data_IF_050766782627
#
_entry.id   IF_050766782627
#
_cell.length_a   1.000
_cell.length_b   1.000
_cell.length_c   1.000
_cell.angle_alpha   90.00
_cell.angle_beta   90.00
_cell.angle_gamma   90.00
#
_symmetry.space_group_name_H-M   'P 1'
#
loop_
_entity.id
_entity.type
_entity.pdbx_description
1 polymer ?
#
# COMPACT_ATOMS: atom_id res chain seq x y z
N UNK A 1 -29.44 -0.43 -1.09
CA UNK A 1 -29.71 -1.42 0.18
C UNK A 1 -29.05 -1.02 1.33
N UNK A 2 -30.12 -1.33 2.54
CA UNK A 2 -29.40 -1.22 3.96
C UNK A 2 -28.36 -2.68 4.54
N UNK A 3 -28.18 -1.67 5.45
CA UNK A 3 -26.47 -2.25 5.80
C UNK A 3 -27.45 -4.15 6.67
N UNK A 4 -28.06 -4.12 6.77
CA UNK A 4 -29.08 -5.22 7.18
C UNK A 4 -28.99 -6.27 5.47
N UNK A 5 -29.55 -5.60 5.13
CA UNK A 5 -29.40 -6.34 3.40
C UNK A 5 -28.28 -7.32 3.15
N UNK A 6 -27.25 -6.23 3.50
CA UNK A 6 -25.49 -6.78 3.40
C UNK A 6 -25.49 -8.34 4.00
N UNK A 7 -26.30 -7.97 5.12
CA UNK A 7 -25.50 -9.69 5.70
C UNK A 7 -26.22 -10.60 5.40
N UNK A 8 -27.36 -10.32 4.61
CA UNK A 8 -28.33 -11.71 4.60
C UNK A 8 -27.60 -12.53 2.91
N UNK A 9 -26.78 -11.51 2.12
CA UNK A 9 -26.58 -12.42 1.15
C UNK A 9 -25.12 -13.49 1.27
N UNK A 10 -24.04 -13.27 2.90
CA UNK A 10 -23.02 -13.49 3.12
C UNK A 10 -21.62 -13.91 1.90
N UNK A 11 -21.77 -12.39 0.95
CA UNK A 11 -20.81 -12.52 0.03
C UNK A 11 -20.50 -10.78 0.47
N UNK A 12 -19.10 -11.10 0.62
CA UNK A 12 -17.88 -9.91 0.84
C UNK A 12 -17.94 -8.47 -0.29
N UNK A 13 -19.42 -7.44 0.08
CA UNK A 13 -19.48 -6.57 -0.83
C UNK A 13 -18.27 -5.59 -0.94
N UNK A 14 -17.62 -5.92 -0.24
CA UNK A 14 -16.06 -5.01 -0.35
C UNK A 14 -15.06 -5.66 -1.22
N UNK A 15 -14.92 -6.44 -0.80
CA UNK A 15 -13.93 -7.13 -2.12
C UNK A 15 -14.56 -7.11 -3.70
N UNK A 16 -15.48 -7.61 -3.41
CA UNK A 16 -17.04 -7.50 -4.64
C UNK A 16 -16.40 -6.11 -5.56
N UNK A 17 -15.77 -4.96 -4.86
CA UNK A 17 -15.74 -3.97 -5.29
C UNK A 17 -13.98 -4.19 -6.20
N UNK A 18 -13.16 -4.67 -6.03
CA UNK A 18 -11.96 -5.11 -6.69
C UNK A 18 -12.33 -6.07 -7.96
N UNK A 19 -12.83 -6.94 -7.41
CA UNK A 19 -13.57 -8.04 -8.62
C UNK A 19 -14.07 -6.90 -9.74
N UNK A 20 -15.09 -6.43 -9.39
CA UNK A 20 -16.04 -5.81 -10.29
C UNK A 20 -14.75 -4.75 -11.30
N UNK A 21 -14.14 -3.93 -10.62
CA UNK A 21 -12.63 -3.55 -11.41
C UNK A 21 -11.79 -4.51 -12.34
N UNK A 22 -11.68 -5.40 -11.99
CA UNK A 22 -11.13 -6.38 -12.85
C UNK A 22 -11.43 -6.82 -13.66
N UNK A 23 -12.60 -7.03 -13.64
CA UNK A 23 -13.84 -7.55 -14.58
C UNK A 23 -13.83 -6.06 -15.96
N UNK A 24 -14.26 -4.92 -15.08
CA UNK A 24 -14.35 -3.89 -15.77
C UNK A 24 -13.21 -3.67 -16.64
N UNK A 25 -12.22 -3.73 -16.40
CA UNK A 25 -10.43 -3.64 -17.09
C UNK A 25 -10.86 -5.03 -18.44
N UNK A 26 -10.92 -5.72 -17.87
CA UNK A 26 -10.91 -7.08 -18.88
C UNK A 26 -11.98 -6.93 -20.04
N UNK A 27 -13.06 -5.97 -19.97
CA UNK A 27 -14.32 -6.11 -20.59
C UNK A 27 -14.20 -4.44 -21.43
N UNK A 28 -13.49 -3.65 -20.77
CA UNK A 28 -13.56 -1.75 -21.79
C UNK A 28 -11.79 -1.41 -21.17
N UNK A 29 -11.04 -1.74 -20.56
CA UNK A 29 -9.42 -1.61 -20.89
C UNK A 29 -8.83 -1.73 -22.17
N UNK A 30 -8.10 -0.57 -22.51
CA UNK A 30 -7.59 0.16 -23.75
C UNK A 30 -6.35 -1.10 -23.70
N UNK A 31 -5.82 -1.82 -24.48
CA UNK A 31 -4.43 -2.42 -24.60
C UNK A 31 -3.36 -1.45 -24.95
N UNK A 32 -2.60 -1.33 -23.75
CA UNK A 32 -1.28 -0.30 -24.14
C UNK A 32 -0.20 -1.12 -24.04
N UNK A 33 1.13 -0.21 -24.71
CA UNK A 33 2.18 -0.61 -24.22
C UNK A 33 2.82 -0.25 -23.11
N UNK A 34 3.56 -0.93 -22.25
CA UNK A 34 4.23 -0.23 -21.35
C UNK A 34 5.89 -0.62 -20.92
N UNK A 35 6.23 0.03 -19.99
CA UNK A 35 7.79 0.12 -19.86
C UNK A 35 8.66 -1.10 -20.12
N UNK A 36 7.67 -2.14 -19.73
CA UNK A 36 8.66 -3.66 -19.08
C UNK A 36 8.16 -4.89 -20.71
N UNK A 37 7.25 -4.12 -21.64
CA UNK A 37 7.07 -5.02 -22.98
C UNK A 37 6.00 -5.84 -23.02
N UNK A 38 5.21 -6.18 -21.63
CA UNK A 38 4.39 -7.24 -21.21
C UNK A 38 3.33 -6.85 -22.31
N UNK A 39 2.87 -5.38 -21.54
CA UNK A 39 1.43 -4.79 -22.14
C UNK A 39 0.38 -4.89 -21.48
N UNK A 40 -0.60 -4.19 -21.49
CA UNK A 40 -1.10 -4.13 -20.57
C UNK A 40 -3.29 -4.13 -20.84
N UNK A 41 -3.85 -4.43 -20.26
CA UNK A 41 -5.24 -3.48 -20.55
C UNK A 41 -5.37 -2.97 -19.40
N UNK A 42 -5.82 -1.47 -19.58
CA UNK A 42 -5.75 -0.11 -18.61
C UNK A 42 -7.00 0.21 -18.86
N UNK A 43 -7.90 1.11 -17.40
CA UNK A 43 -8.86 1.80 -17.73
C UNK A 43 -8.16 3.17 -16.85
N UNK A 44 -8.68 4.30 -16.88
CA UNK A 44 -7.96 5.32 -16.30
C UNK A 44 -9.60 6.06 -15.30
N UNK A 45 -9.05 6.46 -14.14
CA UNK A 45 -9.70 6.84 -13.26
C UNK A 45 -11.14 5.74 -13.15
N UNK A 46 -10.95 4.50 -12.66
CA UNK A 46 -12.36 3.88 -12.24
C UNK A 46 -12.56 4.57 -11.10
N UNK A 47 -13.68 3.88 -10.49
CA UNK A 47 -14.11 4.36 -9.55
C UNK A 47 -13.74 4.35 -8.18
N UNK A 48 -12.91 4.42 -7.45
CA UNK A 48 -12.60 4.27 -5.87
C UNK A 48 -13.17 3.12 -5.37
N UNK A 49 -11.95 2.41 -4.55
CA UNK A 49 -12.36 1.31 -3.68
C UNK A 49 -12.60 1.67 -2.06
N UNK A 50 -13.37 1.13 -1.48
CA UNK A 50 -13.54 1.74 -0.10
C UNK A 50 -13.46 0.32 1.28
N UNK A 51 -13.16 0.44 2.13
CA UNK A 51 -12.89 -0.24 3.02
C UNK A 51 -13.25 -0.33 4.12
N UNK A 52 -13.94 -0.39 4.72
CA UNK A 52 -14.24 -0.30 6.71
C UNK A 52 -13.55 -1.20 7.27
N UNK A 53 -12.44 -0.48 8.40
CA UNK A 53 -11.64 -0.58 9.06
C UNK A 53 -12.27 -0.77 10.47
N UNK A 54 -13.46 -0.75 10.64
CA UNK A 54 -13.89 -0.98 12.11
C UNK A 54 -14.20 -2.59 12.46
N UNK A 55 -14.31 -2.60 14.20
CA UNK A 55 -13.71 -3.76 14.42
C UNK A 55 -12.75 -5.10 14.12
N UNK A 56 -11.87 -4.30 13.73
CA UNK A 56 -10.85 -5.02 13.59
C UNK A 56 -10.27 -5.56 11.94
N UNK A 57 -11.63 -5.16 11.03
CA UNK A 57 -11.95 -5.63 9.53
C UNK A 57 -10.78 -5.17 9.23
N UNK A 58 -10.01 -6.32 8.06
CA UNK A 58 -8.77 -6.22 7.56
C UNK A 58 -9.17 -6.55 6.56
N UNK A 59 -9.03 -5.56 5.52
CA UNK A 59 -8.89 -5.37 3.72
C UNK A 59 -7.86 -7.08 3.01
N UNK A 60 -8.05 -7.88 3.82
CA UNK A 60 -6.69 -9.09 2.85
C UNK A 60 -7.55 -9.99 2.22
N UNK A 61 -7.26 -9.80 0.65
CA UNK A 61 -7.90 -10.46 -0.15
C UNK A 61 -8.37 -11.47 -0.03
N UNK A 62 -9.44 -12.22 0.13
CA UNK A 62 -9.81 -13.62 0.09
C UNK A 62 -10.05 -14.60 -1.16
N UNK A 63 -10.43 -14.12 -2.35
CA UNK A 63 -10.12 -14.77 -3.49
C UNK A 63 -9.05 -14.83 -3.90
N UNK A 64 -7.80 -14.57 -3.44
CA UNK A 64 -6.38 -15.60 -3.62
C UNK A 64 -5.72 -15.10 -2.14
N UNK A 65 -5.31 -15.95 -1.66
CA UNK A 65 -4.09 -16.26 -0.88
C UNK A 65 -2.54 -15.08 -0.87
N UNK A 66 -3.00 -13.64 0.05
CA UNK A 66 -2.05 -12.55 0.17
C UNK A 66 -1.03 -12.66 0.55
N UNK A 67 0.54 -12.33 0.84
CA UNK A 67 1.68 -12.30 1.23
C UNK A 67 1.65 -11.26 2.16
N UNK A 68 0.79 -11.33 3.70
CA UNK A 68 0.67 -10.59 4.56
C UNK A 68 2.25 -9.99 5.16
N UNK A 69 3.11 -11.12 5.16
CA UNK A 69 4.73 -10.70 5.69
C UNK A 69 5.04 -10.07 5.24
N UNK A 70 5.30 -10.22 3.76
CA UNK A 70 5.69 -8.91 2.66
C UNK A 70 5.64 -7.55 3.16
N UNK A 71 4.08 -7.31 2.96
CA UNK A 71 3.17 -6.10 3.48
C UNK A 71 3.72 -5.11 4.55
N UNK A 72 3.48 -6.56 5.91
CA UNK A 72 3.78 -5.51 6.62
C UNK A 72 5.34 -5.21 7.29
N UNK A 73 6.41 -6.32 6.40
CA UNK A 73 7.92 -6.00 6.45
C UNK A 73 8.50 -4.78 5.82
N UNK A 74 7.31 -4.73 4.52
CA UNK A 74 8.05 -3.41 3.86
C UNK A 74 7.00 -2.39 3.95
N UNK A 75 5.87 -2.03 4.91
CA UNK A 75 5.34 -0.98 5.80
C UNK A 75 6.51 -0.11 7.10
N UNK A 76 6.62 -1.63 7.63
CA UNK A 76 7.95 -1.40 9.05
C UNK A 76 9.26 -0.38 8.05
N UNK A 77 9.16 -0.78 6.89
CA UNK A 77 11.05 -0.13 6.63
C UNK A 77 10.65 0.98 5.63
N UNK A 78 9.22 1.23 5.14
CA UNK A 78 9.03 2.24 4.78
C UNK A 78 8.86 3.49 5.53
N UNK A 79 8.56 3.11 7.27
CA UNK A 79 7.86 3.67 8.53
C UNK A 79 9.89 4.29 9.10
N UNK A 80 10.42 3.05 8.63
CA UNK A 80 11.98 3.30 9.14
C UNK A 80 12.45 4.59 7.99
N UNK A 81 12.20 5.10 7.05
CA UNK A 81 12.83 5.77 5.69
C UNK A 81 14.21 5.19 5.65
N UNK A 82 14.39 3.75 5.81
CA UNK A 82 15.33 2.82 4.86
C UNK A 82 14.70 3.38 3.50
N UNK A 83 15.89 3.02 2.53
CA UNK A 83 16.07 2.53 1.50
C UNK A 83 16.94 1.76 0.52
N UNK A 84 16.84 0.90 2.00
CA UNK A 84 18.32 -0.62 1.51
C UNK A 84 17.03 -1.50 1.42
N UNK A 85 17.01 -2.24 0.29
CA UNK A 85 16.00 -3.42 -0.16
C UNK A 85 17.25 -4.85 0.58
N UNK A 86 18.07 -4.71 1.16
CA UNK A 86 19.02 -5.37 1.54
C UNK A 86 18.44 -5.89 2.64
N UNK A 87 18.05 -5.19 3.50
CA UNK A 87 16.74 -5.41 4.97
C UNK A 87 15.90 -5.79 4.38
N UNK A 88 14.80 -6.39 3.75
CA UNK A 88 14.00 -6.89 3.08
C UNK A 88 14.61 -8.45 2.75
N UNK A 89 15.10 -8.11 2.26
CA UNK A 89 15.91 -9.74 1.75
C UNK A 89 16.55 -10.86 2.46
N UNK A 90 17.14 -10.00 3.48
CA UNK A 90 17.40 -10.53 5.03
C UNK A 90 16.59 -11.18 5.80
N UNK A 91 14.87 -9.94 5.53
CA UNK A 91 13.72 -11.16 6.41
C UNK A 91 12.97 -12.17 5.37
N UNK A 92 13.81 -12.76 4.21
CA UNK A 92 12.96 -13.25 3.04
C UNK A 92 11.59 -13.17 2.25
N UNK A 93 11.77 -11.43 2.13
CA UNK A 93 10.86 -10.33 1.60
C UNK A 93 11.60 -9.73 0.16
N UNK A 94 11.42 -10.73 -0.80
CA UNK A 94 12.40 -10.27 -2.00
C UNK A 94 11.45 -9.66 -3.40
N UNK A 95 10.56 -8.63 -3.06
CA UNK A 95 9.80 -7.99 -3.35
C UNK A 95 10.38 -6.63 -4.25
N UNK A 96 11.11 -5.64 -3.90
CA UNK A 96 11.92 -5.40 -4.38
C UNK A 96 13.71 -5.81 -4.93
N UNK A 97 14.19 -7.11 -5.20
CA UNK A 97 15.16 -7.29 -5.39
C UNK A 97 15.35 -6.82 -7.02
N UNK A 98 14.17 -7.31 -7.71
CA UNK A 98 14.01 -6.86 -9.27
C UNK A 98 14.76 -5.09 -9.59
N UNK A 99 13.92 -4.18 -8.62
CA UNK A 99 14.33 -3.07 -8.74
C UNK A 99 15.80 -2.62 -8.20
N UNK A 100 15.90 -3.33 -7.23
CA UNK A 100 17.82 -3.17 -6.24
C UNK A 100 18.49 -3.57 -7.19
N UNK A 101 18.59 -4.57 -7.97
CA UNK A 101 19.76 -5.12 -9.21
C UNK A 101 20.47 -4.73 -9.80
N UNK A 102 21.81 -4.59 -9.79
CA UNK A 102 22.74 -4.06 -10.24
C UNK A 102 22.03 -4.14 -12.38
N UNK A 103 22.02 -4.83 -12.50
CA UNK A 103 21.46 -4.94 -14.02
C UNK A 103 20.37 -4.10 -13.81
N UNK A 104 19.03 -3.93 -13.45
CA UNK A 104 18.00 -2.68 -13.04
C UNK A 104 18.56 -1.20 -12.77
N UNK A 105 19.41 -1.18 -11.57
CA UNK A 105 20.10 0.07 -11.64
C UNK A 105 20.71 0.37 -13.11
N UNK A 106 22.25 -0.14 -13.47
CA UNK A 106 22.54 0.10 -14.78
C UNK A 106 21.54 0.50 -15.73
N UNK A 107 20.88 -0.35 -15.81
CA UNK A 107 19.47 0.01 -17.19
C UNK A 107 18.58 1.57 -17.33
N UNK A 108 18.79 2.02 -15.93
CA UNK A 108 18.11 3.36 -15.55
C UNK A 108 19.18 4.75 -15.32
N UNK A 109 20.59 4.25 -15.25
CA UNK A 109 21.47 5.15 -15.26
C UNK A 109 22.09 5.42 -13.77
N UNK A 110 21.69 4.46 -13.12
CA UNK A 110 22.63 4.81 -11.52
C UNK A 110 23.55 4.13 -11.23
N UNK A 111 24.29 3.70 -11.97
CA UNK A 111 25.92 3.01 -12.62
C UNK A 111 26.47 3.08 -11.10
N UNK A 112 26.93 4.34 -10.56
CA UNK A 112 27.32 4.32 -9.37
C UNK A 112 26.97 3.95 -7.95
N UNK A 113 25.53 3.96 -7.82
CA UNK A 113 24.81 3.57 -6.78
C UNK A 113 25.10 1.91 -6.38
N UNK A 114 25.11 1.60 -5.06
CA UNK A 114 25.45 0.30 -4.36
C UNK A 114 23.86 -0.58 -4.81
N UNK A 115 23.94 -1.85 -5.27
CA UNK A 115 23.11 -3.34 -5.40
C UNK A 115 22.47 -2.50 -4.17
N UNK A 116 20.82 -3.11 -4.45
CA UNK A 116 20.27 -2.93 -2.71
C UNK A 116 19.99 -1.69 -3.09
N UNK A 117 20.62 -0.52 -3.02
CA UNK A 117 20.64 0.94 -2.75
C UNK A 117 19.01 1.56 -3.91
N UNK A 118 17.84 1.69 -3.24
CA UNK A 118 16.88 2.18 -4.21
C UNK A 118 16.63 3.31 -4.33
N UNK A 119 17.49 4.41 -3.93
CA UNK A 119 17.30 6.07 -3.56
C UNK A 119 16.18 6.36 -2.52
N UNK A 120 16.33 7.60 -2.50
CA UNK A 120 15.00 8.50 -1.89
C UNK A 120 14.05 7.88 -2.42
N UNK A 121 13.53 6.92 -2.42
CA UNK A 121 11.75 6.23 -2.46
C UNK A 121 10.87 6.28 -1.58
N UNK A 122 9.44 6.24 -1.37
CA UNK A 122 8.61 5.76 -0.29
C UNK A 122 9.13 6.49 1.16
N UNK A 123 9.67 5.71 1.88
CA UNK A 123 10.32 5.85 3.29
C UNK A 123 11.06 6.98 3.45
N UNK A 124 12.21 7.24 2.72
CA UNK A 124 12.31 8.55 2.51
C UNK A 124 12.28 9.73 2.60
N UNK A 125 10.90 9.99 1.66
CA UNK A 125 10.39 11.10 1.24
C UNK A 125 9.57 11.30 2.31
N UNK A 126 8.92 9.79 3.17
CA UNK A 126 7.67 9.94 4.37
C UNK A 126 8.95 10.67 5.49
N UNK A 127 10.12 10.20 5.73
CA UNK A 127 10.71 10.89 6.75
C UNK A 127 11.74 11.92 6.92
N UNK A 128 12.38 12.09 5.28
CA UNK A 128 12.97 12.89 5.29
C UNK A 128 13.15 13.73 3.83
N UNK A 129 11.58 14.24 3.83
CA UNK A 129 11.32 15.32 2.45
C UNK A 129 12.00 15.84 2.19
N UNK A 130 12.99 16.45 1.06
CA UNK A 130 14.01 17.41 0.98
C UNK A 130 14.89 17.78 1.17
N UNK A 131 15.40 16.44 2.05
CA UNK A 131 17.23 16.03 2.21
C UNK A 131 17.18 15.75 1.03
N UNK A 132 19.06 15.88 1.00
CA UNK A 132 19.83 15.65 -0.17
C UNK A 132 20.55 14.28 0.29
N UNK A 133 19.55 13.61 -0.74
CA UNK A 133 19.77 11.83 -0.47
C UNK A 133 21.51 11.43 -1.14
N UNK A 134 22.22 11.05 -0.35
CA UNK A 134 23.65 10.62 -0.56
C UNK A 134 23.37 9.06 -1.31
N UNK A 135 23.26 8.01 -0.42
CA UNK A 135 23.77 6.61 0.19
C UNK A 135 22.37 6.32 0.79
N UNK A 136 21.89 5.09 0.81
CA UNK A 136 21.24 4.07 1.87
C UNK A 136 22.16 3.70 3.06
N UNK A 137 23.23 4.02 2.77
CA UNK A 137 24.11 3.93 4.45
C UNK A 137 24.12 4.96 4.90
N UNK A 138 23.36 6.59 4.66
CA UNK A 138 23.96 7.66 4.75
C UNK A 138 23.06 7.67 6.18
N UNK A 139 23.27 8.50 7.60
CA UNK A 139 22.27 9.08 8.25
C UNK A 139 22.24 10.13 8.28
N UNK A 140 20.09 9.75 8.39
CA UNK A 140 20.25 10.84 7.83
C UNK A 140 18.82 11.80 9.08
N UNK A 141 19.45 11.18 10.16
CA UNK A 141 18.72 11.79 11.70
C UNK A 141 18.66 13.33 11.68
N UNK A 142 17.54 13.65 11.84
CA UNK A 142 17.11 15.56 12.07
C UNK A 142 17.59 15.95 10.37
N UNK A 143 18.15 15.63 9.41
CA UNK A 143 17.53 15.79 7.76
C UNK A 143 16.36 15.96 7.22
N UNK A 144 15.79 16.74 6.62
CA UNK A 144 14.70 17.05 6.02
C UNK A 144 13.54 17.21 6.45
N UNK A 145 12.68 16.62 5.91
CA UNK A 145 11.19 17.26 7.23
C UNK A 145 10.43 15.68 6.97
N UNK A 146 10.26 15.39 8.64
CA UNK A 146 9.74 14.03 9.03
C UNK A 146 7.84 14.58 8.89
N UNK A 147 7.81 13.85 7.83
CA UNK A 147 5.97 14.05 7.29
C UNK A 147 5.04 13.07 8.82
N UNK A 148 5.67 11.70 8.62
CA UNK A 148 4.91 11.02 9.87
C UNK A 148 4.76 11.36 11.16
N UNK A 149 5.95 12.24 11.53
CA UNK A 149 6.05 12.67 12.86
C UNK A 149 4.97 14.09 13.42
N UNK A 150 5.22 14.86 11.93
CA UNK A 150 4.09 15.58 11.62
C UNK A 150 3.10 15.49 11.20
N UNK A 151 2.40 14.46 10.94
CA UNK A 151 0.80 14.13 10.66
C UNK A 151 0.49 13.26 11.87
N UNK A 152 0.71 13.05 12.95
CA UNK A 152 0.83 12.50 14.39
C UNK A 152 0.85 13.28 15.54
N UNK A 153 1.59 14.49 15.11
CA UNK A 153 1.73 15.74 16.33
C UNK A 153 0.20 16.36 15.56
N UNK A 154 -0.10 16.43 14.31
CA UNK A 154 -1.23 17.48 13.90
C UNK A 154 -2.82 16.74 14.44
N UNK A 155 -2.70 15.30 14.01
CA UNK A 155 -4.01 14.49 14.33
C UNK A 155 -4.29 14.57 16.21
N UNK A 156 -2.51 14.45 17.04
CA UNK A 156 -3.15 14.80 18.56
C UNK A 156 -3.67 16.31 18.65
N UNK A 157 -2.94 16.98 18.24
CA UNK A 157 -3.10 18.83 18.85
C UNK A 157 -4.20 19.29 17.63
N UNK A 158 -4.60 19.16 16.42
CA UNK A 158 -5.51 19.85 15.59
C UNK A 158 -6.26 18.66 14.61
N UNK A 159 -7.15 17.63 14.72
CA UNK A 159 -7.64 16.79 14.26
C UNK A 159 -8.64 16.96 13.01
N UNK A 160 -9.22 18.40 13.11
CA UNK A 160 -10.03 19.00 12.00
C UNK A 160 -8.58 19.20 10.68
N UNK A 161 -7.65 19.65 11.03
CA UNK A 161 -7.04 20.14 10.08
C UNK A 161 -6.92 18.70 8.53
N UNK A 162 -7.36 20.54 7.37
CA UNK A 162 -7.39 19.60 6.12
C UNK A 162 -6.06 19.50 5.29
N UNK A 163 -4.72 19.59 5.87
CA UNK A 163 -3.86 19.22 5.61
C UNK A 163 -3.05 18.69 6.11
N UNK A 164 -3.32 17.52 6.47
CA UNK A 164 -2.66 15.99 7.17
C UNK A 164 -2.65 15.20 5.61
N UNK A 165 -1.69 15.35 5.04
CA UNK A 165 -1.57 14.59 3.75
C UNK A 165 0.36 14.15 4.10
N UNK A 166 0.04 13.08 3.41
CA UNK A 166 1.45 12.01 3.36
C UNK A 166 1.89 12.28 2.28
N UNK A 167 3.08 12.90 1.23
CA UNK A 167 3.29 12.72 0.03
C UNK A 167 4.62 11.80 -0.71
N UNK A 168 4.86 11.01 -1.33
CA UNK A 168 6.14 10.90 -1.44
C UNK A 168 6.55 10.96 -2.89
N UNK A 169 5.43 11.95 -3.93
CA UNK A 169 6.11 12.40 -5.01
C UNK A 169 6.84 13.69 -5.38
N UNK A 170 8.01 13.30 -5.60
CA UNK A 170 9.17 14.53 -5.32
C UNK A 170 9.87 15.01 -6.43
N UNK A 171 9.54 15.56 -7.76
CA UNK A 171 9.71 15.19 -8.88
C UNK A 171 11.57 15.83 -9.32
N UNK A 172 11.93 16.63 -8.81
CA UNK A 172 12.98 16.78 -8.08
C UNK A 172 14.29 15.48 -7.78
N UNK A 173 13.76 14.75 -7.33
CA UNK A 173 14.15 13.48 -6.66
C UNK A 173 14.40 12.14 -7.91
N UNK A 174 13.38 12.35 -8.42
CA UNK A 174 12.83 11.08 -9.25
C UNK A 174 14.27 10.39 -10.19
N UNK A 175 15.11 11.29 -10.90
CA UNK A 175 16.41 10.95 -11.48
C UNK A 175 17.68 10.08 -10.18
N UNK A 176 16.77 10.11 -8.82
CA UNK A 176 17.72 9.36 -7.91
C UNK A 176 17.17 8.44 -7.18
N UNK A 177 16.31 7.84 -7.41
CA UNK A 177 14.90 6.93 -7.64
C UNK A 177 14.83 5.73 -8.66
N UNK A 178 15.17 4.41 -7.93
CA UNK A 178 15.26 3.27 -8.73
C UNK A 178 13.61 2.95 -9.37
N UNK A 179 12.66 3.10 -8.56
CA UNK A 179 11.48 3.70 -9.22
C UNK A 179 10.54 4.38 -8.76
N UNK A 180 9.85 5.32 -9.26
CA UNK A 180 9.30 6.85 -8.83
C UNK A 180 7.83 6.35 -8.40
N UNK A 181 7.34 6.64 -7.19
CA UNK A 181 5.96 6.25 -6.31
C UNK A 181 4.89 6.21 -7.00
N UNK A 182 4.67 5.07 -6.46
CA UNK A 182 3.04 4.73 -7.72
C UNK A 182 1.78 5.08 -7.06
N UNK A 183 1.85 4.78 -5.41
CA UNK A 183 1.16 5.47 -4.71
C UNK A 183 1.66 6.81 -4.35
N UNK A 184 1.10 8.18 -4.89
CA UNK A 184 1.61 9.56 -4.69
C UNK A 184 1.50 9.83 -3.53
N UNK A 185 0.55 10.01 -2.72
CA UNK A 185 0.50 10.13 -1.97
C UNK A 185 -1.28 9.79 -0.77
N UNK A 186 -1.72 10.26 0.48
CA UNK A 186 -2.86 9.99 1.19
C UNK A 186 -2.65 11.15 2.03
N UNK A 187 -4.35 11.31 2.27
CA UNK A 187 -4.80 11.84 3.41
C UNK A 187 -5.02 11.41 4.24
N UNK A 188 -5.26 12.07 5.57
CA UNK A 188 -5.90 11.50 6.83
C UNK A 188 -7.07 12.47 7.34
N UNK A 189 -8.27 12.04 7.49
CA UNK A 189 -9.63 12.52 8.31
C UNK A 189 -10.13 11.55 8.77
N UNK A 190 -10.20 13.36 10.34
CA UNK A 190 -10.83 12.24 11.21
C UNK A 190 -12.38 12.36 11.37
N UNK A 191 -13.21 11.34 11.44
CA UNK A 191 -14.55 11.64 11.84
C UNK A 191 -14.96 11.39 13.00
N UNK A 192 -16.05 12.17 13.41
CA UNK A 192 -16.63 12.09 15.32
C UNK A 192 -17.81 11.69 15.32
N UNK A 193 -18.54 11.26 13.96
CA UNK A 193 -19.79 10.63 13.76
C UNK A 193 -20.37 9.61 15.57
N UNK A 194 -19.43 9.24 15.38
CA UNK A 194 -19.90 7.50 16.45
C UNK A 194 -19.47 8.05 18.02
N UNK A 195 -18.99 9.50 18.29
CA UNK A 195 -18.59 9.87 19.36
C UNK A 195 -16.96 9.34 19.74
N UNK A 196 -16.23 8.41 20.07
CA UNK A 196 -15.07 8.13 19.14
C UNK A 196 -14.21 8.65 17.64
N UNK A 197 -12.82 9.36 18.62
CA UNK A 197 -12.58 9.86 17.13
C UNK A 197 -12.63 8.84 16.05
N UNK A 198 -12.69 8.38 14.87
CA UNK A 198 -11.94 7.65 13.46
C UNK A 198 -11.34 8.02 12.73
N UNK A 199 -9.96 7.48 12.46
CA UNK A 199 -9.05 7.98 11.38
C UNK A 199 -9.76 7.33 10.21
N UNK A 200 -9.67 8.04 9.09
CA UNK A 200 -9.95 7.75 8.35
C UNK A 200 -8.58 7.78 7.25
N UNK A 201 -8.63 7.28 6.04
CA UNK A 201 -7.41 7.24 4.99
C UNK A 201 -7.29 7.33 3.49
N UNK A 202 -7.46 8.27 2.36
CA UNK A 202 -7.58 8.10 1.31
C UNK A 202 -5.95 8.22 0.83
N UNK A 203 -5.76 7.22 -0.73
CA UNK A 203 -4.54 6.84 -1.05
C UNK A 203 -4.97 7.40 -2.44
N UNK A 204 -4.12 8.47 -2.95
CA UNK A 204 -3.82 7.93 -4.35
C UNK A 204 -2.93 7.32 -5.17
N UNK A 205 -3.25 6.42 -6.12
CA UNK A 205 -2.54 5.63 -6.86
C UNK A 205 -2.10 5.87 -8.25
N UNK A 206 -1.16 6.40 -9.10
CA UNK A 206 -1.03 6.85 -10.14
C UNK A 206 -0.96 5.86 -11.10
N UNK A 207 -0.54 4.77 -10.97
CA UNK A 207 -0.23 3.69 -12.06
C UNK A 207 -0.10 2.31 -11.13
N UNK A 208 -1.77 1.39 -10.93
CA UNK A 208 -1.72 0.50 -10.14
C UNK A 208 -1.95 -0.90 -11.17
N UNK A 209 -0.86 -1.81 -11.29
CA UNK A 209 -1.29 -3.46 -10.80
C UNK A 209 -2.09 -3.85 -10.07
N UNK A 210 -3.40 -4.16 -11.03
CA UNK A 210 -4.22 -4.47 -10.44
C UNK A 210 -4.32 -6.30 -10.22
N UNK A 211 -3.61 -6.76 -10.96
CA UNK A 211 -3.18 -8.17 -10.18
C UNK A 211 -2.27 -8.70 -9.01
N UNK A 212 -1.32 -7.87 -9.09
CA UNK A 212 -0.42 -8.09 -7.89
C UNK A 212 -0.42 -6.96 -6.82
N UNK A 213 -0.02 -5.51 -7.51
CA UNK A 213 0.23 -4.80 -6.45
C UNK A 213 -1.13 -3.66 -5.96
N UNK A 214 -2.14 -3.79 -6.49
CA UNK A 214 -3.43 -3.19 -5.60
C UNK A 214 -3.85 -3.98 -4.67
N UNK A 215 -3.78 -5.62 -4.67
CA UNK A 215 -4.13 -5.95 -2.94
C UNK A 215 -3.04 -6.14 -1.93
N UNK A 216 -1.61 -6.07 -2.08
CA UNK A 216 -0.71 -5.19 -1.43
C UNK A 216 -1.12 -3.78 -1.28
N UNK A 217 -1.36 -2.74 -1.80
CA UNK A 217 -1.37 -1.46 -0.98
C UNK A 217 -2.58 -1.38 -0.65
N UNK A 218 -3.72 -2.28 -0.89
CA UNK A 218 -5.10 -1.93 0.20
C UNK A 218 -4.42 -2.11 1.27
N UNK A 219 -3.65 -3.68 1.63
CA UNK A 219 -3.60 -3.97 2.78
C UNK A 219 -2.68 -2.97 3.49
N UNK A 220 -1.33 -2.22 3.17
CA UNK A 220 -0.54 -1.61 3.35
C UNK A 220 -0.78 -0.74 3.86
N UNK A 221 -1.87 -0.04 3.50
CA UNK A 221 -2.38 1.06 3.82
C UNK A 221 -3.61 1.03 5.09
N UNK A 222 -4.30 0.18 5.03
CA UNK A 222 -5.23 -0.02 5.82
C UNK A 222 -4.14 -0.62 6.86
N UNK A 223 -3.52 -0.62 6.87
CA UNK A 223 -2.50 -1.59 8.12
C UNK A 223 -2.07 0.29 8.77
N UNK A 224 -1.23 0.99 7.87
CA UNK A 224 -0.88 2.18 8.20
C UNK A 224 -1.73 3.06 8.63
N UNK A 225 -2.88 2.96 8.48
CA UNK A 225 -4.11 3.56 9.03
C UNK A 225 -4.58 2.91 10.70
N UNK A 226 -4.74 1.35 10.70
CA UNK A 226 -4.16 0.93 11.98
C UNK A 226 -3.49 1.53 12.86
N UNK A 227 -1.81 1.38 12.02
CA UNK A 227 -1.19 2.03 13.18
C UNK A 227 -0.65 3.37 13.53
N UNK A 228 -1.17 4.20 12.93
CA UNK A 228 -1.64 5.81 13.25
C UNK A 228 -2.42 6.06 13.97
N UNK A 229 -3.95 5.50 13.74
CA UNK A 229 -5.03 5.34 14.88
C UNK A 229 -4.61 5.00 16.00
N UNK A 230 -3.88 3.70 16.12
CA UNK A 230 -3.44 3.12 17.32
C UNK A 230 -2.40 4.60 18.11
N UNK A 231 -1.12 5.04 17.95
CA UNK A 231 -0.55 5.90 17.89
C UNK A 231 -1.35 7.60 18.78
N UNK A 232 -2.14 7.48 17.82
CA UNK A 232 -3.10 8.82 18.08
C UNK A 232 -4.64 8.32 19.32
N UNK A 233 -4.41 7.36 19.62
CA UNK A 233 -5.62 7.26 20.42
C UNK A 233 -7.09 7.12 19.63
N UNK A 234 -6.79 6.86 18.43
CA UNK A 234 -8.12 6.94 17.32
C UNK A 234 -8.46 5.41 16.83
N UNK A 235 -9.54 5.52 16.88
CA UNK A 235 -9.83 3.96 16.03
C UNK A 235 -9.68 4.08 14.46
N UNK A 236 -9.57 3.00 14.42
CA UNK A 236 -9.37 3.07 12.38
C UNK A 236 -11.27 3.20 11.99
N UNK A 237 -11.15 3.91 10.67
CA UNK A 237 -11.80 4.09 10.14
C UNK A 237 -12.25 3.49 8.93
N UNK A 238 -11.56 3.99 8.00
CA UNK A 238 -11.79 3.57 6.37
C UNK A 238 -11.01 4.01 6.05
N UNK A 239 -10.81 2.96 4.85
CA UNK A 239 -9.86 3.14 3.54
C UNK A 239 -10.44 3.70 2.55
N UNK A 240 -10.10 4.12 1.69
CA UNK A 240 -10.37 4.93 0.56
C UNK A 240 -9.20 4.81 -0.76
N UNK A 241 -9.40 3.75 -1.76
CA UNK A 241 -8.11 4.14 -2.48
C UNK A 241 -8.82 4.02 -3.95
N UNK A 242 -8.00 5.37 -4.70
CA UNK A 242 -8.38 6.18 -5.51
C UNK A 242 -7.15 6.02 -6.19
N UNK A 243 -7.60 5.50 -7.85
CA UNK A 243 -6.48 5.26 -8.66
C UNK A 243 -6.60 5.91 -10.02
N UNK A 244 -5.42 6.25 -10.54
CA UNK A 244 -4.91 7.17 -12.08
C UNK A 244 -6.10 5.42 -12.98
N UNK A 245 -3.55 5.41 -13.43
CA UNK A 245 -4.27 4.17 -14.83
C UNK A 245 -3.98 2.85 -13.90
N UNK A 246 -4.99 1.97 -14.15
CA UNK A 246 -5.37 0.40 -13.43
C UNK A 246 -5.57 -0.28 -14.42
N UNK A 247 -4.26 -1.19 -14.20
CA UNK A 247 -4.09 -1.86 -15.25
C UNK A 247 -4.14 -3.53 -15.05
N UNK A 248 -4.73 -4.42 -15.67
CA UNK A 248 -3.53 -5.78 -15.80
C UNK A 248 -3.07 -6.50 -16.91
N UNK A 249 -1.69 -6.40 -16.60
CA UNK A 249 -1.18 -6.84 -17.58
C UNK A 249 -1.13 -8.16 -18.16
N UNK A 250 -1.29 -8.48 -19.82
CA UNK A 250 -1.70 -9.47 -20.78
C UNK A 250 -0.95 -10.89 -20.33
N UNK A 251 -0.05 -10.89 -19.33
CA UNK A 251 0.30 -12.04 -19.06
C UNK A 251 -0.51 -12.43 -17.58
N UNK A 252 -1.52 -11.61 -16.74
CA UNK A 252 -2.20 -11.69 -15.75
C UNK A 252 -3.16 -12.24 -16.44
N UNK A 253 -4.09 -11.98 -17.41
CA UNK A 253 -5.24 -12.35 -18.07
C UNK A 253 -5.86 -13.40 -17.30
N UNK A 254 -5.28 -14.70 -17.77
CA UNK A 254 -6.33 -15.94 -17.13
C UNK A 254 -5.83 -16.43 -15.80
N UNK A 255 -4.65 -15.53 -15.19
CA UNK A 255 -4.63 -15.57 -13.60
C UNK A 255 -6.34 -14.74 -13.03
N UNK A 256 -6.79 -13.27 -13.20
CA UNK A 256 -7.22 -12.52 -12.81
C UNK A 256 -9.00 -13.62 -13.03
N UNK A 257 -9.23 -13.98 -14.78
CA UNK A 257 -9.96 -14.35 -15.04
C UNK A 257 -10.12 -15.74 -13.79
N UNK A 258 -9.74 -16.74 -13.22
CA UNK A 258 -9.38 -17.91 -12.40
C UNK A 258 -9.81 -17.35 -10.98
N UNK A 259 -9.23 -15.65 -10.93
CA UNK A 259 -9.86 -15.08 -9.20
C UNK A 259 -11.39 -14.88 -9.81
N UNK A 260 -11.61 -14.44 -10.76
CA UNK A 260 -13.05 -13.94 -10.84
C UNK A 260 -14.14 -14.61 -10.53
N UNK A 261 -13.60 -16.06 -10.85
CA UNK A 261 -14.93 -17.63 -10.75
C UNK A 261 -15.13 -17.58 -8.88
N UNK A 262 -14.12 -16.84 -8.34
CA UNK A 262 -13.91 -17.77 -6.88
C UNK A 262 -15.05 -16.11 -6.48
N UNK A 263 -15.87 -16.70 -5.24
CA UNK A 263 -16.93 -16.23 -4.19
C UNK A 263 -15.95 -14.85 -3.26
N UNK A 264 -16.28 -13.75 -2.79
CA UNK A 264 -14.98 -13.50 -1.70
C UNK A 264 -15.80 -13.78 -0.41
N UNK A 265 -14.60 -14.12 0.40
CA UNK A 265 -14.78 -14.76 1.39
C UNK A 265 -14.91 -13.46 2.35
N UNK A 266 -15.71 -13.66 4.35
CA UNK A 266 -15.30 -12.68 4.65
C UNK A 266 -13.57 -12.33 5.05
N UNK A 267 -13.79 -10.77 5.16
CA UNK A 267 -12.31 -10.21 5.63
C UNK A 267 -12.39 -10.94 6.91
N UNK A 268 -10.58 -11.58 6.83
CA UNK A 268 -10.08 -11.56 7.94
C UNK A 268 -10.11 -10.53 9.38
N UNK A 269 -9.64 -10.47 10.60
CA UNK A 269 -9.45 -9.03 11.48
C UNK A 269 -7.90 -8.93 12.14
N UNK A 270 -7.15 -7.71 11.85
CA UNK A 270 -6.24 -7.33 12.62
C UNK A 270 -6.34 -7.46 13.98
N UNK A 271 -4.95 -8.21 14.69
CA UNK A 271 -5.02 -7.84 15.99
C UNK A 271 -3.47 -7.09 16.23
N UNK A 272 -3.61 -6.08 17.40
CA UNK A 272 -1.73 -5.53 17.67
C UNK A 272 -2.19 -5.98 19.00
N UNK A 273 -1.17 -6.76 19.60
CA UNK A 273 -1.48 -7.41 20.20
C UNK A 273 -1.17 -6.91 21.73
N UNK A 274 -0.45 -6.15 21.58
CA UNK A 274 0.00 -4.60 22.44
C UNK A 274 -0.30 -3.16 22.33
N UNK A 275 -0.29 -2.39 23.16
CA UNK A 275 -0.36 -0.74 23.02
C UNK A 275 0.68 -0.08 22.56
N UNK A 276 1.11 0.23 20.92
CA UNK A 276 2.46 0.89 20.95
C UNK A 276 1.68 2.61 21.19
N UNK A 277 2.54 3.77 21.23
CA UNK A 277 2.24 5.09 21.52
C UNK A 277 3.08 5.91 20.26
N UNK A 278 4.51 5.32 19.64
CA UNK A 278 5.46 5.64 19.14
C UNK A 278 5.12 4.87 17.36
N UNK A 279 5.21 5.09 16.60
CA UNK A 279 5.11 4.95 15.18
C UNK A 279 6.31 4.27 15.25
N UNK A 280 7.26 4.18 15.48
CA UNK A 280 9.16 3.57 15.32
C UNK A 280 9.02 2.39 16.05
N UNK A 281 8.24 2.61 17.14
CA UNK A 281 8.43 1.24 18.68
C UNK A 281 7.35 -0.20 17.82
N UNK A 282 6.28 -0.32 16.40
CA UNK A 282 5.78 -1.17 15.83
C UNK A 282 6.87 -1.90 15.66
N UNK A 283 6.52 -3.63 15.96
CA UNK A 283 7.80 -4.72 15.67
C UNK A 283 6.19 -5.79 14.59
N UNK A 284 7.21 -6.38 14.12
CA UNK A 284 6.77 -7.29 13.46
C UNK A 284 5.29 -8.66 14.35
N UNK A 285 6.20 -8.87 15.02
CA UNK A 285 5.73 -9.64 16.03
C UNK A 285 4.07 -8.85 16.85
N UNK A 286 4.03 -7.31 17.01
CA UNK A 286 2.92 -6.94 17.22
C UNK A 286 1.81 -7.14 16.93
N UNK A 287 1.59 -7.48 15.29
CA UNK A 287 0.70 -8.31 14.71
C UNK A 287 0.43 -9.93 14.18
N UNK A 288 -1.02 -9.94 14.29
CA UNK A 288 -1.57 -11.11 13.94
C UNK A 288 -3.03 -10.93 13.00
N UNK A 289 -2.71 -11.34 12.17
CA UNK A 289 -4.13 -11.84 11.37
C UNK A 289 -5.11 -13.07 11.94
N UNK A 290 -6.11 -12.93 12.21
CA UNK A 290 -7.01 -13.94 12.25
C UNK A 290 -7.99 -14.60 11.32
N UNK A 291 -9.22 -15.31 11.59
CA UNK A 291 -10.02 -15.39 10.61
C UNK A 291 -9.63 -15.57 9.34
N UNK A 292 -8.53 -15.93 9.22
CA UNK A 292 -8.08 -15.38 7.18
C UNK A 292 -8.15 -17.27 6.51
N UNK A 293 -9.14 -17.28 5.67
CA UNK A 293 -9.55 -17.98 4.78
C UNK A 293 -9.24 -17.65 3.18
N UNK A 294 -8.11 -17.32 2.86
CA UNK A 294 -8.45 -17.56 1.49
C UNK A 294 -8.29 -18.98 0.61
N UNK A 295 -9.00 -18.61 -0.61
CA UNK A 295 -8.79 -19.59 -1.68
C UNK A 295 -7.15 -19.48 -2.07
N UNK A 296 -6.63 -20.56 -2.31
CA UNK A 296 -5.48 -20.74 -2.62
C UNK A 296 -4.81 -19.72 -3.50
N UNK A 297 -3.16 -19.65 -3.18
CA UNK A 297 -2.43 -18.74 -4.06
C UNK A 297 -2.73 -18.65 -5.57
N UNK A 298 -2.65 -17.49 -6.43
CA UNK A 298 -2.77 -17.37 -7.92
C UNK A 298 -1.26 -16.88 -8.28
N UNK A 299 -0.63 -17.59 -9.07
CA UNK A 299 0.94 -17.08 -9.52
C UNK A 299 0.54 -16.64 -10.24
N UNK A 300 1.24 -15.38 -10.58
CA UNK A 300 1.40 -13.80 -11.51
C UNK A 300 3.12 -13.77 -10.97
N UNK A 301 3.27 -13.52 -12.33
CA UNK A 301 4.81 -13.44 -12.67
C UNK A 301 4.94 -11.48 -12.44
N UNK A 302 5.58 -11.01 -11.23
CA UNK A 302 6.12 -9.50 -11.05
C UNK A 302 6.80 -9.06 -12.62
N UNK A 303 6.02 -7.52 -13.05
CA UNK A 303 6.62 -7.40 -14.27
C UNK A 303 7.71 -6.23 -13.95
N UNK A 304 9.17 -5.79 -14.35
CA UNK A 304 10.14 -5.33 -13.78
C UNK A 304 10.54 -4.73 -14.59
#
# INVERSE_FOLDING_TARGET
MTEAQKEETGVNTEEQQYLDLCNNILEHGERRKDRTGTGTYSLFAPPQLRFDLSDGKFPLLTTKRIYFKGILHELLWFISGSTDGKVLSEKNVHIWEGNGSREYLDSIGLTDRREDDLGPIYGFQWRHFGAEYKDCDTDYTGKGYDQIAHIIHTLKTNPYDRRIILSAWNPPAFKKMALPPCHVMCQFYVSFRTGKPKLNCQMYQRSCDVGLGVPFNIASYALLTYMIAMVCDMEPGEFVHVMGDSHIYCNHVEAIKSQLARKPRPFPKLVIKRKVTDIDDFKFEDFQVVDYHPYPTIKMKMAV
#
